data_IF_597793489520
#
_entry.id   IF_597793489520
#
_cell.length_a   1.000
_cell.length_b   1.000
_cell.length_c   1.000
_cell.angle_alpha   90.00
_cell.angle_beta   90.00
_cell.angle_gamma   90.00
#
_symmetry.space_group_name_H-M   'P 1'
#
loop_
_entity.id
_entity.type
_entity.pdbx_description
1 polymer ?
#
# COMPACT_ATOMS: atom_id res chain seq x y z
N UNK A 1 -19.79 3.65 18.63
CA UNK A 1 -18.82 3.70 19.94
C UNK A 1 -17.43 4.07 19.76
N UNK A 2 -16.87 5.08 20.85
CA UNK A 2 -16.28 6.23 21.62
C UNK A 2 -15.21 6.21 20.85
N UNK A 3 -14.78 7.77 20.49
CA UNK A 3 -13.53 8.59 21.04
C UNK A 3 -12.39 8.65 19.85
N UNK A 4 -12.67 9.79 18.83
CA UNK A 4 -11.83 10.61 17.96
C UNK A 4 -11.42 11.76 18.73
N UNK A 5 -10.29 11.41 19.91
CA UNK A 5 -10.12 12.53 20.97
C UNK A 5 -8.53 11.65 21.82
N UNK A 6 -7.63 11.71 20.89
CA UNK A 6 -6.34 11.66 21.81
C UNK A 6 -5.93 13.17 21.21
N UNK A 7 -5.65 14.08 22.40
CA UNK A 7 -5.38 15.22 22.65
C UNK A 7 -3.71 15.53 21.19
N UNK A 8 -4.16 16.32 20.45
CA UNK A 8 -3.17 16.45 19.65
C UNK A 8 -2.03 17.67 20.34
N UNK A 9 -1.27 17.33 21.76
CA UNK A 9 -0.34 18.31 21.94
C UNK A 9 0.93 18.27 21.33
N UNK A 10 0.12 18.95 19.77
CA UNK A 10 1.72 18.98 19.03
C UNK A 10 2.36 17.67 18.53
N UNK A 11 2.37 16.55 18.34
CA UNK A 11 2.55 15.23 18.41
C UNK A 11 1.89 14.88 17.10
N UNK A 12 2.58 14.32 16.09
CA UNK A 12 2.13 13.72 14.61
C UNK A 12 2.89 12.42 14.61
N UNK A 13 1.62 11.85 13.94
CA UNK A 13 2.57 10.20 13.75
C UNK A 13 2.49 10.31 12.67
N UNK A 14 3.50 9.54 12.04
CA UNK A 14 4.39 9.94 10.80
C UNK A 14 4.43 8.47 10.33
N UNK A 15 3.48 7.62 9.14
CA UNK A 15 3.06 6.25 8.95
C UNK A 15 3.80 6.51 7.47
N UNK A 16 4.11 5.04 6.79
CA UNK A 16 4.84 4.61 5.84
C UNK A 16 6.48 5.12 5.23
N UNK A 17 7.18 5.40 6.38
CA UNK A 17 8.34 6.58 5.87
C UNK A 17 9.06 4.84 5.41
N UNK A 18 10.08 5.36 4.47
CA UNK A 18 10.93 3.96 3.74
C UNK A 18 11.64 4.01 5.01
N UNK A 19 12.19 2.45 4.35
CA UNK A 19 13.26 1.56 5.16
C UNK A 19 14.58 2.50 5.64
N UNK A 20 15.28 3.23 4.41
CA UNK A 20 16.22 4.04 4.80
C UNK A 20 15.47 5.65 5.82
N UNK A 21 14.56 5.91 5.83
CA UNK A 21 14.47 7.13 6.29
C UNK A 21 14.75 7.14 7.53
N UNK A 22 15.68 8.05 7.94
CA UNK A 22 16.25 8.98 9.23
C UNK A 22 15.61 10.13 9.96
N UNK A 23 15.79 10.07 10.91
CA UNK A 23 14.87 11.17 11.93
C UNK A 23 15.62 12.38 11.17
N UNK A 24 16.24 13.05 10.73
CA UNK A 24 16.76 13.92 10.19
C UNK A 24 16.31 14.31 9.06
N UNK A 25 16.45 13.28 8.02
CA UNK A 25 15.24 13.07 6.81
C UNK A 25 14.09 13.54 7.28
N UNK A 26 13.50 13.40 8.16
CA UNK A 26 12.43 13.46 8.85
C UNK A 26 11.90 14.99 8.85
N UNK A 27 12.49 15.13 9.70
CA UNK A 27 13.47 16.27 10.31
C UNK A 27 12.73 17.34 9.44
N UNK A 28 13.80 17.36 8.05
CA UNK A 28 13.90 18.37 7.35
C UNK A 28 12.46 18.25 6.40
N UNK A 29 12.00 16.97 6.14
CA UNK A 29 11.00 16.69 4.87
C UNK A 29 9.50 17.53 6.06
N UNK A 30 9.68 17.83 7.16
CA UNK A 30 8.90 18.33 8.11
C UNK A 30 9.16 19.50 8.93
N UNK A 31 10.60 20.38 8.68
CA UNK A 31 10.77 21.20 9.16
C UNK A 31 10.15 22.66 8.05
N UNK A 32 9.66 22.30 6.87
CA UNK A 32 9.20 23.41 6.23
C UNK A 32 7.74 24.07 6.54
N UNK A 33 6.86 23.02 7.35
CA UNK A 33 5.56 23.22 7.67
C UNK A 33 6.23 24.02 9.47
N UNK A 34 7.19 24.01 9.80
CA UNK A 34 6.77 24.74 10.98
C UNK A 34 8.12 23.82 11.87
N UNK A 35 8.38 24.58 13.21
CA UNK A 35 9.31 24.19 14.28
C UNK A 35 9.19 22.72 15.04
N UNK A 36 9.78 22.01 14.80
CA UNK A 36 10.38 20.68 15.11
C UNK A 36 10.70 20.60 16.63
N UNK A 37 9.72 20.59 17.30
CA UNK A 37 10.70 20.20 18.75
C UNK A 37 11.20 18.73 19.03
N UNK A 38 10.69 17.40 18.66
CA UNK A 38 11.19 16.46 18.35
C UNK A 38 10.98 15.41 17.37
N UNK A 39 11.85 15.19 17.05
CA UNK A 39 11.52 13.73 15.75
C UNK A 39 12.12 12.50 16.07
N UNK A 40 11.06 11.77 15.95
CA UNK A 40 11.98 10.42 16.78
C UNK A 40 11.60 8.79 15.12
N UNK A 41 12.56 8.20 14.69
CA UNK A 41 12.23 7.61 14.17
C UNK A 41 11.82 5.66 14.38
N UNK A 42 11.15 4.92 14.40
CA UNK A 42 10.87 4.06 15.42
C UNK A 42 12.02 3.08 14.03
N UNK A 43 13.65 2.54 14.88
CA UNK A 43 13.91 1.26 13.77
C UNK A 43 14.14 0.15 14.67
N UNK A 44 13.71 -0.98 13.90
CA UNK A 44 14.20 -1.92 14.41
C UNK A 44 15.30 -2.47 15.08
N UNK A 45 15.51 -2.59 15.98
CA UNK A 45 16.99 -2.41 16.69
C UNK A 45 18.13 -3.52 16.03
N UNK A 46 17.23 -4.82 15.33
CA UNK A 46 17.79 -6.10 15.08
C UNK A 46 18.22 -6.02 13.60
N UNK A 47 17.65 -5.53 12.73
CA UNK A 47 17.32 -5.35 11.30
C UNK A 47 18.40 -3.98 11.06
N UNK A 48 18.39 -3.20 11.90
CA UNK A 48 18.32 -1.70 11.51
C UNK A 48 17.53 -1.09 10.45
N UNK A 49 16.31 -1.68 9.90
CA UNK A 49 15.29 -1.43 9.27
C UNK A 49 14.54 -0.83 10.11
N UNK A 50 13.80 0.81 9.63
CA UNK A 50 13.01 1.43 10.03
C UNK A 50 11.22 0.29 9.94
N UNK A 51 10.53 0.88 11.25
CA UNK A 51 9.57 0.04 11.02
C UNK A 51 8.68 0.65 9.73
N UNK A 52 8.83 1.63 9.14
CA UNK A 52 7.88 2.13 8.56
C UNK A 52 7.33 3.42 9.22
N UNK A 53 7.71 3.73 10.52
CA UNK A 53 7.01 4.98 10.92
C UNK A 53 8.10 5.74 11.94
N UNK A 54 7.46 7.12 12.44
CA UNK A 54 7.88 7.96 13.57
C UNK A 54 6.92 8.50 14.22
N UNK A 55 7.72 9.50 14.53
CA UNK A 55 6.66 10.55 15.68
C UNK A 55 7.57 12.11 15.18
N UNK A 56 6.63 12.85 14.76
CA UNK A 56 7.11 14.36 15.21
C UNK A 56 6.16 14.68 15.84
N UNK A 57 7.04 15.93 16.66
CA UNK A 57 6.42 16.63 17.53
C UNK A 57 7.04 18.21 17.49
N UNK A 58 6.07 19.11 17.15
CA UNK A 58 6.54 20.21 17.44
C UNK A 58 6.17 21.44 18.08
N UNK A 59 6.93 21.97 18.09
CA UNK A 59 6.82 23.58 19.39
C UNK A 59 5.02 23.85 19.55
N UNK A 60 4.37 24.30 18.23
CA UNK A 60 3.41 24.67 17.97
C UNK A 60 2.31 23.44 17.67
N UNK A 61 1.55 23.39 18.23
CA UNK A 61 0.60 22.69 18.12
C UNK A 61 -0.08 23.05 16.65
N UNK A 62 0.03 24.05 15.86
CA UNK A 62 -0.97 24.99 14.33
C UNK A 62 -0.14 24.13 13.73
N UNK A 63 1.32 24.36 13.96
CA UNK A 63 1.94 23.53 12.67
C UNK A 63 2.20 22.07 12.20
N UNK A 64 1.21 21.56 13.43
CA UNK A 64 1.65 20.24 13.79
C UNK A 64 0.32 19.71 13.32
N UNK A 65 -0.93 21.17 12.85
CA UNK A 65 -2.14 20.46 12.87
C UNK A 65 -2.04 21.17 10.63
N UNK A 66 -1.33 21.90 10.13
CA UNK A 66 -0.99 22.25 8.95
C UNK A 66 -0.04 21.11 8.42
N UNK A 67 0.95 20.85 8.94
CA UNK A 67 1.77 19.78 8.75
C UNK A 67 1.19 18.42 8.44
N UNK A 68 0.13 18.34 9.64
CA UNK A 68 -1.27 16.90 9.09
C UNK A 68 -1.49 16.99 8.00
N UNK A 69 -2.37 17.86 8.29
CA UNK A 69 -3.67 18.35 6.90
C UNK A 69 -2.42 18.03 5.87
N UNK A 70 -1.43 18.71 5.22
CA UNK A 70 -0.81 18.96 4.33
C UNK A 70 -0.44 17.47 3.77
N UNK A 71 -0.25 16.85 4.91
CA UNK A 71 0.92 14.81 4.74
C UNK A 71 -0.35 13.74 4.68
N UNK A 72 -1.27 14.00 5.65
CA UNK A 72 -3.27 12.85 5.97
C UNK A 72 -3.70 13.03 5.17
N UNK A 73 -3.32 12.68 4.17
CA UNK A 73 -3.85 12.39 2.58
C UNK A 73 -2.84 12.13 1.52
N UNK A 74 -1.57 12.71 2.07
CA UNK A 74 -0.31 11.87 0.88
C UNK A 74 -0.41 10.42 1.74
N UNK A 75 -0.74 9.58 1.33
CA UNK A 75 -0.64 8.17 1.39
C UNK A 75 0.80 7.73 0.83
N UNK A 76 1.44 7.84 1.74
CA UNK A 76 3.01 7.13 1.83
C UNK A 76 2.76 5.90 2.86
N UNK A 77 2.96 4.63 2.14
CA UNK A 77 2.38 3.61 2.38
C UNK A 77 1.53 2.89 2.77
N UNK A 78 0.58 2.83 2.14
CA UNK A 78 -0.67 1.75 2.69
C UNK A 78 -0.32 0.47 2.50
N UNK A 79 0.41 -0.41 3.51
CA UNK A 79 0.47 -1.53 3.26
C UNK A 79 -0.87 -1.61 4.64
N UNK A 80 -1.60 -2.07 3.63
CA UNK A 80 -2.94 -2.53 4.16
C UNK A 80 -4.21 -2.59 3.15
N UNK A 81 -3.92 -3.43 2.11
CA UNK A 81 -5.26 -3.82 1.30
C UNK A 81 -5.99 -2.58 1.26
N UNK A 82 -5.53 -1.79 0.16
CA UNK A 82 -6.56 -0.75 -0.29
C UNK A 82 -5.69 -0.60 -2.05
N UNK A 83 -5.93 -1.04 -3.26
CA UNK A 83 -5.54 -1.11 -4.53
C UNK A 83 -4.92 0.13 -4.87
N UNK A 84 -3.48 -0.15 -4.55
CA UNK A 84 -2.99 0.92 -5.78
C UNK A 84 -3.41 1.19 -7.15
N UNK A 85 -3.21 2.52 -7.88
CA UNK A 85 -4.12 2.28 -8.87
C UNK A 85 -3.50 1.65 -10.12
N UNK A 86 -2.88 0.71 -10.24
CA UNK A 86 -2.56 -0.53 -11.02
C UNK A 86 -2.60 -1.68 -10.29
N UNK A 87 -2.75 -1.97 -9.32
CA UNK A 87 -3.01 -3.16 -8.80
C UNK A 87 -4.24 -3.88 -8.86
N UNK A 88 -4.45 -4.82 -9.45
CA UNK A 88 -5.78 -5.74 -9.76
C UNK A 88 -5.94 -6.98 -8.75
N UNK A 89 -6.96 -7.30 -8.35
CA UNK A 89 -7.37 -8.09 -7.77
C UNK A 89 -8.09 -9.34 -8.53
N UNK A 90 -7.39 -10.47 -8.61
CA UNK A 90 -8.26 -11.71 -9.29
C UNK A 90 -8.78 -13.05 -9.16
N UNK A 91 -9.92 -12.95 -8.65
CA UNK A 91 -10.36 -13.68 -7.64
C UNK A 91 -10.90 -14.78 -8.21
N UNK A 92 -11.54 -16.16 -8.19
CA UNK A 92 -12.12 -17.44 -9.34
C UNK A 92 -11.46 -18.31 -10.02
N UNK A 93 -10.14 -17.84 -9.99
CA UNK A 93 -9.10 -18.42 -10.97
C UNK A 93 -9.29 -19.97 -10.64
N UNK A 94 -9.16 -20.99 -11.68
CA UNK A 94 -8.88 -21.72 -11.22
C UNK A 94 -7.47 -22.81 -10.21
N UNK A 95 -7.70 -23.64 -10.28
CA UNK A 95 -6.87 -24.49 -8.80
C UNK A 95 -5.52 -24.72 -9.69
N UNK A 96 -5.96 -24.98 -10.79
CA UNK A 96 -4.55 -25.19 -11.72
C UNK A 96 -3.87 -23.72 -12.64
N UNK A 97 -4.68 -22.71 -12.11
CA UNK A 97 -4.44 -21.43 -13.08
C UNK A 97 -2.86 -20.75 -11.88
N UNK A 98 -1.57 -21.26 -13.00
CA UNK A 98 -0.30 -20.22 -12.46
C UNK A 98 -0.19 -19.18 -12.69
N UNK A 99 0.53 -18.53 -12.14
CA UNK A 99 1.31 -17.42 -12.54
C UNK A 99 1.39 -16.75 -14.22
N UNK A 100 1.79 -17.87 -14.87
CA UNK A 100 2.19 -17.78 -16.33
C UNK A 100 0.47 -17.86 -16.92
N UNK A 101 -0.40 -18.30 -16.64
CA UNK A 101 -1.34 -18.18 -17.29
C UNK A 101 -2.55 -17.31 -16.87
N UNK A 102 -2.19 -16.58 -15.34
CA UNK A 102 -2.80 -15.28 -15.14
C UNK A 102 -2.34 -14.62 -16.08
N UNK A 103 -0.97 -14.22 -15.81
CA UNK A 103 0.31 -13.33 -16.93
C UNK A 103 -0.33 -13.11 -18.51
N UNK A 104 -0.14 -14.24 -18.86
CA UNK A 104 -1.24 -14.53 -20.31
C UNK A 104 -2.59 -14.01 -20.43
N UNK A 105 -3.56 -14.38 -19.48
CA UNK A 105 -4.75 -13.82 -19.67
C UNK A 105 -5.04 -12.61 -19.86
N UNK A 106 -3.95 -11.96 -18.87
CA UNK A 106 -4.10 -10.23 -18.61
C UNK A 106 -3.01 -9.28 -19.11
N UNK A 107 -1.91 -9.62 -19.69
CA UNK A 107 -0.67 -9.36 -20.73
C UNK A 107 -1.89 -7.83 -22.09
N UNK A 108 -3.09 -8.95 -22.39
CA UNK A 108 -3.75 -8.69 -23.72
C UNK A 108 -4.11 -7.29 -23.29
N UNK A 109 -4.05 -7.05 -22.05
CA UNK A 109 -5.17 -5.57 -21.60
C UNK A 109 -3.86 -4.40 -21.80
N UNK A 110 -2.96 -4.95 -21.33
CA UNK A 110 -1.73 -3.70 -20.61
C UNK A 110 -0.79 -4.61 -20.76
N UNK A 111 0.59 -4.00 -19.93
CA UNK A 111 1.80 -4.12 -20.01
C UNK A 111 1.80 -4.42 -17.84
N UNK A 112 1.91 -5.44 -17.84
CA UNK A 112 1.59 -6.02 -16.63
C UNK A 112 3.31 -5.97 -16.34
N UNK A 113 3.24 -4.92 -14.49
CA UNK A 113 4.35 -5.03 -14.06
C UNK A 113 4.83 -6.04 -12.80
N UNK A 114 4.26 -6.86 -12.43
CA UNK A 114 4.12 -7.64 -11.62
C UNK A 114 2.53 -8.91 -11.71
N UNK A 115 2.98 -10.18 -11.31
CA UNK A 115 1.91 -11.06 -11.34
C UNK A 115 1.94 -11.86 -10.29
N UNK A 116 1.06 -12.24 -9.16
CA UNK A 116 1.62 -13.06 -8.38
C UNK A 116 -0.04 -14.19 -8.09
N UNK A 117 0.17 -15.52 -8.19
CA UNK A 117 -1.17 -16.16 -7.90
C UNK A 117 -1.19 -16.49 -6.41
N UNK A 118 -1.41 -16.56 -5.35
CA UNK A 118 -1.61 -16.74 -4.00
C UNK A 118 -2.13 -18.26 -4.25
N UNK A 119 -0.66 -19.12 -4.16
CA UNK A 119 -0.58 -20.92 -3.48
C UNK A 119 -0.93 -20.84 -2.11
N UNK A 120 -1.68 -22.21 -1.97
CA UNK A 120 -1.87 -22.59 -0.63
C UNK A 120 -0.30 -23.69 -0.52
N UNK A 121 0.61 -22.92 0.38
CA UNK A 121 2.08 -23.86 1.09
C UNK A 121 1.92 -25.01 1.22
N UNK A 122 0.82 -25.68 1.61
CA UNK A 122 1.11 -26.72 2.47
C UNK A 122 -0.01 -27.85 1.84
N UNK A 123 -0.92 -27.44 0.09
CA UNK A 123 -1.61 -27.94 -0.40
C UNK A 123 -0.64 -28.36 -1.81
N UNK A 124 0.24 -27.24 -1.99
CA UNK A 124 0.26 -26.41 -3.53
C UNK A 124 -0.54 -26.73 -4.22
N UNK A 125 -1.76 -26.02 -3.81
CA UNK A 125 -3.17 -25.59 -4.84
C UNK A 125 -3.26 -24.37 -4.62
N UNK A 126 -3.38 -23.88 -5.73
CA UNK A 126 -3.53 -22.43 -5.70
C UNK A 126 -5.07 -22.06 -5.07
N UNK A 127 -5.28 -20.70 -4.18
CA UNK A 127 -6.31 -20.65 -3.32
C UNK A 127 -7.33 -20.21 -4.13
N UNK A 128 -7.36 -20.00 -5.33
CA UNK A 128 -8.40 -19.27 -6.51
C UNK A 128 -8.33 -17.54 -6.69
N UNK A 129 -7.29 -17.56 -6.23
CA UNK A 129 -7.28 -15.86 -6.18
C UNK A 129 -5.48 -16.03 -6.89
N UNK A 130 -5.68 -14.51 -7.39
CA UNK A 130 -4.41 -13.74 -7.31
C UNK A 130 -4.23 -12.40 -7.81
N UNK A 131 -3.05 -11.66 -7.58
CA UNK A 131 -2.99 -10.14 -7.92
C UNK A 131 -2.43 -9.92 -9.28
N UNK A 132 -2.60 -8.88 -10.27
CA UNK A 132 -1.94 -8.41 -11.05
C UNK A 132 -1.63 -6.65 -10.90
N UNK A 133 -0.68 -6.35 -11.08
CA UNK A 133 0.12 -4.68 -11.27
C UNK A 133 0.40 -4.79 -12.62
N UNK A 134 -0.11 -3.71 -13.17
CA UNK A 134 0.06 -3.07 -14.18
C UNK A 134 1.09 -1.85 -14.00
N UNK A 135 1.82 -1.89 -14.97
CA UNK A 135 2.42 -0.68 -15.53
C UNK A 135 1.90 0.51 -15.19
N UNK A 136 0.94 0.37 -16.51
CA UNK A 136 -0.10 1.63 -16.30
C UNK A 136 -1.58 1.07 -15.23
N UNK A 137 -2.12 2.09 -14.64
CA UNK A 137 -3.12 2.31 -13.33
C UNK A 137 -4.52 2.02 -14.39
N UNK A 138 -4.44 2.80 -15.31
CA UNK A 138 -6.01 2.52 -16.65
C UNK A 138 -5.96 1.26 -17.43
N UNK A 139 -4.72 0.59 -17.72
CA UNK A 139 -5.10 -0.80 -18.22
C UNK A 139 -5.59 -1.75 -17.07
N UNK A 140 -5.16 -1.15 -16.00
CA UNK A 140 -5.38 -2.51 -14.61
C UNK A 140 -7.11 -1.92 -14.68
N UNK A 141 -7.30 -0.81 -14.47
CA UNK A 141 -9.00 -0.27 -14.76
C UNK A 141 -9.99 -1.12 -15.58
N UNK A 142 -9.68 -0.64 -17.14
CA UNK A 142 -9.74 -1.53 -17.88
C UNK A 142 -9.56 -3.30 -18.05
N UNK A 143 -8.88 -3.61 -17.83
CA UNK A 143 -8.59 -5.12 -17.53
C UNK A 143 -10.04 -5.24 -16.32
N UNK A 144 -9.60 -5.22 -15.28
CA UNK A 144 -10.86 -5.44 -14.18
C UNK A 144 -12.13 -5.34 -14.79
N UNK A 145 -12.65 -4.18 -15.33
CA UNK A 145 -14.41 -4.03 -16.07
C UNK A 145 -14.48 -5.17 -17.19
N UNK A 146 -13.60 -5.45 -17.65
CA UNK A 146 -13.15 -6.45 -19.02
C UNK A 146 -13.06 -8.27 -18.26
N UNK A 147 -12.93 -8.01 -17.31
CA UNK A 147 -12.61 -9.35 -16.88
C UNK A 147 -13.59 -9.40 -15.55
N UNK A 148 -14.05 -8.32 -14.61
CA UNK A 148 -14.86 -8.87 -13.37
C UNK A 148 -16.56 -9.65 -14.17
N UNK A 149 -16.65 -10.73 -13.70
CA UNK A 149 -17.68 -11.67 -14.14
C UNK A 149 -17.51 -12.12 -15.39
N UNK A 150 -16.72 -11.90 -16.11
CA UNK A 150 -16.03 -13.67 -17.57
C UNK A 150 -16.20 -14.55 -16.72
N UNK A 151 -16.23 -15.66 -17.50
CA UNK A 151 -15.95 -16.80 -17.00
C UNK A 151 -14.57 -16.92 -17.38
N UNK A 152 -13.57 -17.62 -17.08
CA UNK A 152 -11.62 -17.91 -17.20
C UNK A 152 -12.21 -19.16 -16.74
N UNK A 153 -12.00 -20.17 -17.46
CA UNK A 153 -11.72 -21.57 -17.22
C UNK A 153 -12.98 -22.35 -16.50
N UNK A 154 -14.29 -22.05 -17.19
CA UNK A 154 -15.51 -22.44 -16.74
C UNK A 154 -15.30 -22.03 -15.48
N UNK A 155 -14.66 -21.16 -14.78
CA UNK A 155 -15.17 -20.37 -13.33
C UNK A 155 -15.43 -18.43 -13.41
N UNK A 156 -16.62 -18.01 -12.91
CA UNK A 156 -16.52 -16.52 -12.92
C UNK A 156 -15.59 -15.98 -12.13
N UNK A 157 -14.42 -14.91 -12.78
CA UNK A 157 -13.59 -14.43 -12.46
C UNK A 157 -15.02 -13.10 -11.11
N UNK A 158 -14.03 -12.59 -10.66
CA UNK A 158 -14.20 -11.50 -9.48
C UNK A 158 -13.38 -10.49 -9.63
N UNK A 159 -12.96 -9.10 -9.50
CA UNK A 159 -11.99 -8.28 -10.09
C UNK A 159 -12.36 -6.89 -9.07
#
# INVERSE_FOLDING_TARGET
>A
RVNSSRQCNGKLFVGGLSSDTTDESLAEAFGKYGAIENCVVIMDRETNRSRGFGFVTYVNPEDAKDAKDAMDGKDLDRTRVTNPEGKLFVGGLSFDTDNEMLRGAFEKYGAIENCVVIMDRETSRSRGFGFVTYVNPEDAKDAKDAMDGKDLDNRQIRG
#
